data_IF_368211238131
#
_entry.id   IF_368211238131
#
_cell.length_a   1.000
_cell.length_b   1.000
_cell.length_c   1.000
_cell.angle_alpha   90.00
_cell.angle_beta   90.00
_cell.angle_gamma   90.00
#
_symmetry.space_group_name_H-M   'P 1'
#
loop_
_entity.id
_entity.type
_entity.pdbx_description
1 polymer ?
#
# COMPACT_ATOMS: atom_id res chain seq x y z
N UNK A 1 -35.40 -49.90 31.37
CA UNK A 1 -34.55 -50.62 32.15
C UNK A 1 -33.14 -50.28 32.08
N UNK A 2 -32.36 -50.39 33.17
CA UNK A 2 -30.57 -49.81 33.86
C UNK A 2 -30.10 -50.31 31.95
N UNK A 3 -28.87 -48.86 32.29
CA UNK A 3 -27.55 -48.99 33.83
C UNK A 3 -26.81 -48.15 33.08
N UNK A 4 -25.92 -47.53 34.21
CA UNK A 4 -25.22 -46.81 34.18
C UNK A 4 -23.92 -46.50 33.79
N UNK A 5 -23.26 -45.91 33.39
CA UNK A 5 -21.64 -45.03 33.17
C UNK A 5 -20.12 -45.97 33.48
N UNK A 6 -19.33 -45.64 33.01
CA UNK A 6 -17.72 -46.29 32.40
C UNK A 6 -16.84 -45.21 32.43
N UNK A 7 -16.34 -44.14 32.69
CA UNK A 7 -15.44 -43.55 32.35
C UNK A 7 -13.78 -44.42 32.43
N UNK A 8 -13.06 -43.94 31.71
CA UNK A 8 -11.70 -43.57 31.41
C UNK A 8 -10.99 -43.15 29.91
N UNK A 9 -10.03 -42.59 30.22
CA UNK A 9 -9.07 -42.12 29.16
C UNK A 9 -7.90 -43.09 29.09
N UNK A 10 -7.29 -43.47 28.27
CA UNK A 10 -5.41 -43.90 28.00
C UNK A 10 -5.56 -44.15 26.74
N UNK A 11 -4.38 -43.15 25.77
CA UNK A 11 -3.64 -43.87 24.70
C UNK A 11 -2.35 -44.60 25.20
N UNK A 12 -2.05 -45.37 24.06
CA UNK A 12 -0.87 -44.80 23.45
C UNK A 12 -0.78 -45.23 21.90
N UNK A 13 -0.28 -44.51 21.29
CA UNK A 13 -0.07 -44.21 19.91
C UNK A 13 1.50 -45.51 19.48
N UNK A 14 2.01 -45.60 18.17
CA UNK A 14 1.37 -45.17 16.99
C UNK A 14 1.09 -46.21 15.68
N UNK A 15 0.79 -46.22 14.53
CA UNK A 15 0.88 -46.96 13.42
C UNK A 15 1.16 -46.32 12.57
N UNK A 16 2.06 -46.25 11.77
CA UNK A 16 2.97 -45.66 10.41
C UNK A 16 1.86 -46.27 9.46
N UNK A 17 1.77 -44.62 8.63
CA UNK A 17 1.56 -45.01 7.34
C UNK A 17 2.57 -43.67 6.23
N UNK A 18 2.81 -44.45 5.11
CA UNK A 18 4.19 -44.11 4.73
C UNK A 18 3.89 -42.55 3.38
N UNK A 19 5.47 -42.46 3.29
CA UNK A 19 6.01 -41.04 2.47
C UNK A 19 4.32 -41.38 0.77
N UNK A 20 3.95 -39.49 0.79
CA UNK A 20 3.69 -39.00 -0.28
C UNK A 20 4.42 -37.78 0.00
N UNK A 21 5.80 -37.91 -0.62
CA UNK A 21 6.22 -36.52 -0.84
C UNK A 21 5.72 -35.55 -2.14
N UNK A 22 4.56 -34.83 -1.79
CA UNK A 22 4.18 -33.94 -2.57
C UNK A 22 4.42 -32.25 -1.91
N UNK A 23 5.34 -31.81 -1.91
CA UNK A 23 5.95 -30.20 -2.06
C UNK A 23 5.04 -29.94 -1.21
N UNK A 24 5.20 -29.73 0.35
CA UNK A 24 4.79 -29.19 1.45
C UNK A 24 5.71 -27.62 1.33
N UNK A 25 5.51 -27.22 0.30
CA UNK A 25 6.10 -25.15 0.38
C UNK A 25 5.25 -24.59 1.24
N UNK A 26 5.90 -25.06 2.85
CA UNK A 26 5.90 -24.27 3.88
C UNK A 26 4.87 -22.12 3.76
N UNK A 27 4.10 -23.21 4.38
CA UNK A 27 2.63 -22.05 5.09
C UNK A 27 3.88 -21.42 6.19
N UNK A 28 4.64 -20.69 6.10
CA UNK A 28 6.03 -20.15 6.65
C UNK A 28 4.81 -19.02 7.58
N UNK A 29 5.03 -18.94 9.03
CA UNK A 29 3.87 -17.83 9.35
C UNK A 29 4.35 -16.13 8.51
N UNK A 30 3.09 -16.17 8.26
CA UNK A 30 3.04 -14.96 7.32
C UNK A 30 3.30 -13.67 8.23
N UNK A 31 4.37 -13.07 8.16
CA UNK A 31 5.46 -11.78 9.09
C UNK A 31 4.53 -10.57 8.10
N UNK A 32 3.13 -10.40 8.93
CA UNK A 32 2.38 -9.02 8.25
C UNK A 32 2.69 -7.60 7.69
N UNK A 33 4.36 -7.94 6.82
CA UNK A 33 4.58 -7.11 5.84
C UNK A 33 3.81 -7.02 4.46
N UNK A 34 3.45 -5.97 4.00
CA UNK A 34 3.13 -5.55 2.87
C UNK A 34 3.96 -4.99 2.10
N UNK A 35 4.85 -5.79 1.05
CA UNK A 35 5.53 -5.82 0.07
C UNK A 35 4.90 -4.94 -1.15
N UNK A 36 5.30 -3.37 -1.41
CA UNK A 36 5.22 -2.83 -2.45
C UNK A 36 5.43 -3.52 -3.78
N UNK A 37 4.34 -3.10 -4.97
CA UNK A 37 4.61 -3.60 -6.30
C UNK A 37 5.81 -2.77 -6.93
N UNK A 38 6.18 -3.12 -7.90
CA UNK A 38 7.10 -3.13 -8.65
C UNK A 38 6.53 -2.90 -10.19
N UNK A 39 5.83 -2.93 -10.26
CA UNK A 39 4.57 -2.52 -11.86
C UNK A 39 2.92 -2.45 -11.51
N UNK A 40 2.56 -1.90 -12.22
CA UNK A 40 1.15 -1.25 -12.19
C UNK A 40 0.82 -0.66 -13.61
N UNK A 41 -0.44 -1.55 -13.89
CA UNK A 41 -1.43 -1.12 -14.93
C UNK A 41 -1.34 0.51 -14.99
N UNK A 42 -1.75 0.75 -14.11
CA UNK A 42 -2.49 2.41 -14.20
C UNK A 42 -1.54 3.36 -13.85
N UNK A 43 -0.06 3.19 -14.86
CA UNK A 43 1.24 4.07 -14.73
C UNK A 43 0.74 4.93 -16.28
N UNK A 44 0.08 4.41 -16.78
CA UNK A 44 -0.08 5.28 -18.11
C UNK A 44 -1.21 6.50 -17.66
N UNK A 45 -1.64 6.44 -16.55
CA UNK A 45 -2.73 7.75 -16.21
C UNK A 45 -2.13 8.68 -15.64
N UNK A 46 -0.67 8.70 -15.44
CA UNK A 46 0.18 9.69 -14.85
C UNK A 46 0.04 10.90 -15.88
N UNK A 47 0.44 12.25 -14.69
CA UNK A 47 0.07 13.04 -15.48
C UNK A 47 2.03 13.53 -16.36
N UNK A 48 1.74 14.05 -17.74
CA UNK A 48 3.02 14.04 -18.15
C UNK A 48 4.11 14.71 -17.37
N UNK A 49 3.17 16.07 -16.86
CA UNK A 49 4.65 16.47 -15.77
C UNK A 49 4.61 16.35 -14.36
N UNK A 50 5.49 15.58 -13.93
CA UNK A 50 5.64 14.95 -13.03
C UNK A 50 6.73 15.99 -12.02
N UNK A 51 7.53 16.59 -12.69
CA UNK A 51 8.68 17.17 -12.30
C UNK A 51 8.14 18.82 -11.09
N UNK A 52 7.35 18.86 -11.96
CA UNK A 52 6.69 20.36 -10.50
C UNK A 52 4.99 20.07 -10.39
N UNK A 53 5.40 19.36 -9.11
CA UNK A 53 4.25 19.53 -8.00
C UNK A 53 4.28 20.69 -6.80
N UNK A 54 3.09 20.21 -6.30
CA UNK A 54 2.72 21.23 -5.28
C UNK A 54 3.50 21.03 -3.93
N UNK A 55 3.91 21.96 -3.32
CA UNK A 55 4.72 21.69 -1.97
C UNK A 55 4.25 20.64 -0.97
N UNK A 56 4.93 20.03 -0.33
CA UNK A 56 4.10 19.19 0.71
C UNK A 56 3.12 20.12 1.81
N UNK A 57 3.56 21.22 2.28
CA UNK A 57 2.63 22.20 3.29
C UNK A 57 1.34 22.76 2.60
N UNK A 58 1.15 22.01 1.03
CA UNK A 58 -0.01 22.44 0.50
C UNK A 58 -1.26 21.47 1.19
N UNK A 59 -2.65 22.79 1.31
CA UNK A 59 -3.59 21.86 2.13
C UNK A 59 -4.23 21.25 1.15
N UNK A 60 -5.08 20.41 1.91
CA UNK A 60 -6.90 20.30 0.80
C UNK A 60 -7.25 21.47 0.14
N UNK A 61 -7.44 21.02 -0.77
CA UNK A 61 -8.50 21.63 -1.94
C UNK A 61 -10.19 21.92 -1.84
N UNK A 62 -10.63 21.02 -0.67
CA UNK A 62 -11.89 20.79 -0.65
C UNK A 62 -12.21 21.43 1.15
N UNK A 63 -11.12 21.10 1.94
CA UNK A 63 -11.84 21.21 3.54
C UNK A 63 -10.19 22.11 4.16
N UNK A 64 -9.27 22.43 3.06
CA UNK A 64 -8.52 23.12 3.83
C UNK A 64 -7.13 22.68 5.07
N UNK A 65 -7.23 21.39 5.08
CA UNK A 65 -6.78 20.94 6.02
C UNK A 65 -5.45 20.40 5.94
N UNK A 66 -4.47 21.03 6.67
CA UNK A 66 -2.95 20.84 6.34
C UNK A 66 -1.91 19.43 6.18
N UNK A 67 -2.74 18.26 6.82
CA UNK A 67 -2.02 17.87 7.18
C UNK A 67 -2.66 16.41 6.73
N UNK A 68 -1.81 14.99 6.55
CA UNK A 68 -2.40 14.09 5.90
C UNK A 68 -2.34 14.26 4.80
N UNK A 69 -2.10 14.69 3.77
CA UNK A 69 -2.53 15.28 2.53
C UNK A 69 -1.92 14.36 1.62
N UNK A 70 -2.62 13.88 0.51
CA UNK A 70 -1.72 13.34 -0.65
C UNK A 70 -2.42 14.10 -2.24
N UNK A 71 -1.12 13.59 -3.03
CA UNK A 71 -0.80 14.21 -4.38
C UNK A 71 -1.70 13.45 -5.39
N UNK A 72 -2.73 13.84 -6.06
CA UNK A 72 -2.79 12.62 -7.06
C UNK A 72 -1.72 13.44 -8.52
N UNK A 73 -1.28 12.04 -8.66
CA UNK A 73 -0.29 11.66 -9.73
C UNK A 73 -1.10 12.15 -11.11
N UNK A 74 -2.10 12.24 -11.40
CA UNK A 74 -2.89 12.17 -12.76
C UNK A 74 -3.16 13.37 -13.13
N UNK A 75 -3.56 14.01 -11.68
CA UNK A 75 -3.96 15.49 -12.20
C UNK A 75 -3.24 16.61 -11.11
N UNK A 76 -2.48 16.56 -10.30
CA UNK A 76 -1.94 17.19 -9.64
C UNK A 76 -2.54 18.35 -8.33
N UNK A 77 -3.77 17.45 -8.18
CA UNK A 77 -4.41 18.48 -6.97
C UNK A 77 -4.17 17.92 -5.64
N UNK A 78 -4.34 18.45 -4.62
CA UNK A 78 -3.57 17.84 -3.32
C UNK A 78 -5.37 18.03 -2.30
N UNK A 79 -5.56 16.56 -2.00
CA UNK A 79 -6.74 16.27 -1.23
C UNK A 79 -5.91 15.41 0.37
N UNK A 80 -6.94 15.54 1.71
CA UNK A 80 -6.52 14.91 2.68
C UNK A 80 -7.03 13.53 2.83
N UNK A 81 -5.83 12.49 3.35
CA UNK A 81 -6.23 11.20 3.42
C UNK A 81 -7.68 10.62 4.02
N UNK A 82 -7.53 9.19 3.71
CA UNK A 82 -9.16 8.48 4.30
C UNK A 82 -8.96 8.83 5.78
N UNK A 83 -7.94 8.76 6.66
CA UNK A 83 -7.46 9.16 8.07
C UNK A 83 -8.42 10.73 8.38
N UNK A 84 -8.85 11.31 7.43
CA UNK A 84 -9.08 12.73 7.66
C UNK A 84 -10.79 12.93 7.23
N UNK A 85 -10.77 13.32 6.05
CA UNK A 85 -12.39 13.39 5.55
C UNK A 85 -12.77 12.79 4.43
N UNK A 86 -11.38 11.95 4.15
CA UNK A 86 -11.28 10.87 2.72
C UNK A 86 -10.97 11.82 1.65
N UNK A 87 -11.17 13.26 0.91
CA UNK A 87 -10.95 13.76 -0.13
C UNK A 87 -10.23 12.71 -1.29
N UNK A 88 -9.16 12.50 -1.04
CA UNK A 88 -8.31 11.50 -2.03
C UNK A 88 -9.03 10.66 -2.32
N UNK A 89 -9.91 10.01 -1.44
CA UNK A 89 -10.85 8.54 -2.05
C UNK A 89 -12.04 8.65 -2.81
N UNK A 90 -12.70 9.84 -2.23
CA UNK A 90 -13.90 10.72 -3.01
C UNK A 90 -13.23 11.44 -4.44
N UNK A 91 -12.03 11.52 -4.47
CA UNK A 91 -11.71 12.13 -5.55
C UNK A 91 -11.49 11.04 -6.87
N UNK A 92 -10.48 9.77 -6.30
CA UNK A 92 -10.38 8.89 -7.30
C UNK A 92 -11.87 8.41 -7.44
N UNK A 93 -12.95 8.10 -6.79
CA UNK A 93 -13.93 7.41 -7.07
C UNK A 93 -14.80 8.24 -8.28
N UNK A 94 -14.81 9.75 -8.31
CA UNK A 94 -14.83 10.59 -8.77
C UNK A 94 -14.67 10.68 -10.46
N UNK A 95 -13.26 10.88 -10.44
CA UNK A 95 -12.18 11.24 -11.29
C UNK A 95 -11.58 10.01 -11.97
N UNK A 96 -11.54 8.31 -11.94
CA UNK A 96 -10.89 7.41 -11.84
C UNK A 96 -9.22 7.56 -11.59
N UNK A 97 -9.22 8.40 -11.08
CA UNK A 97 -7.63 9.18 -11.07
C UNK A 97 -7.23 8.21 -9.80
N UNK A 98 -6.43 6.88 -10.12
CA UNK A 98 -6.01 5.77 -9.11
C UNK A 98 -4.41 6.05 -8.80
N UNK A 99 -3.86 6.79 -8.84
CA UNK A 99 -2.37 7.15 -8.19
C UNK A 99 -2.37 8.52 -7.74
N UNK A 100 -1.99 8.44 -6.24
CA UNK A 100 -1.20 9.30 -5.25
C UNK A 100 -0.44 9.14 -4.11
N UNK A 101 0.16 9.85 -4.16
CA UNK A 101 1.44 10.26 -3.59
C UNK A 101 1.31 10.88 -2.13
N UNK A 102 1.56 9.98 -0.74
CA UNK A 102 1.25 10.63 0.26
C UNK A 102 2.34 11.90 0.69
N UNK A 103 2.11 13.04 1.22
CA UNK A 103 3.26 14.09 1.39
C UNK A 103 3.91 13.79 3.13
N UNK A 104 3.31 12.76 3.72
CA UNK A 104 3.34 12.27 5.05
C UNK A 104 4.41 11.59 4.95
N UNK A 105 5.08 10.66 4.26
CA UNK A 105 6.04 9.50 4.25
C UNK A 105 6.41 9.32 2.57
N UNK A 106 5.61 9.74 1.80
CA UNK A 106 6.37 10.04 0.16
C UNK A 106 5.83 8.45 -0.30
N UNK A 107 5.24 7.85 0.00
CA UNK A 107 4.58 6.80 -0.12
C UNK A 107 3.41 6.67 -1.52
N UNK A 108 3.62 5.42 -2.47
CA UNK A 108 2.65 5.95 -3.61
C UNK A 108 2.04 4.94 -3.74
N UNK A 109 0.26 5.27 -3.59
CA UNK A 109 -0.83 4.61 -3.60
C UNK A 109 -1.67 4.06 -4.33
N UNK A 110 -1.61 2.98 -4.96
CA UNK A 110 -2.76 2.68 -6.17
C UNK A 110 -4.10 2.47 -5.60
N UNK A 111 -5.06 3.35 -6.14
CA UNK A 111 -6.25 2.84 -5.41
C UNK A 111 -7.31 1.59 -6.32
N UNK A 112 -6.80 1.51 -7.13
CA UNK A 112 -7.10 0.61 -8.04
C UNK A 112 -6.99 -0.81 -7.78
N UNK A 113 -5.34 -0.88 -7.66
CA UNK A 113 -4.64 -2.23 -7.27
C UNK A 113 -4.68 -2.41 -5.74
N UNK A 114 -5.39 -1.49 -4.84
CA UNK A 114 -5.42 -1.71 -3.04
C UNK A 114 -4.12 -2.02 -3.21
N UNK A 115 -3.00 -1.28 -3.65
CA UNK A 115 -1.60 -1.12 -3.11
C UNK A 115 -0.29 -0.25 -3.05
N UNK A 116 0.73 -0.55 -2.28
CA UNK A 116 1.68 0.59 -2.56
C UNK A 116 2.21 -0.16 -3.79
N UNK A 117 3.05 0.92 -4.56
CA UNK A 117 4.00 1.23 -5.20
C UNK A 117 5.44 1.50 -4.80
N UNK A 118 6.27 0.88 -5.24
CA UNK A 118 8.09 1.21 -5.29
C UNK A 118 8.03 2.42 -5.89
N UNK A 119 8.39 3.51 -5.58
CA UNK A 119 8.25 4.46 -6.58
C UNK A 119 10.07 4.99 -6.98
N UNK A 120 10.62 4.05 -5.91
CA UNK A 120 12.47 4.13 -6.44
C UNK A 120 12.77 2.99 -7.56
N UNK A 121 11.90 1.79 -7.75
CA UNK A 121 12.08 0.64 -9.13
C UNK A 121 11.02 0.96 -9.80
N UNK A 122 10.06 2.13 -9.51
CA UNK A 122 9.05 1.99 -10.72
C UNK A 122 9.68 3.64 -11.59
N UNK A 123 10.14 3.69 -12.69
CA UNK A 123 10.80 4.63 -13.82
C UNK A 123 10.12 6.10 -13.53
N UNK A 124 8.86 5.37 -13.95
CA UNK A 124 7.48 6.55 -14.33
C UNK A 124 7.27 7.39 -13.03
N UNK A 125 7.60 7.10 -11.87
CA UNK A 125 7.50 7.42 -10.32
C UNK A 125 8.87 8.29 -9.87
N UNK A 126 9.63 8.08 -10.77
CA UNK A 126 10.83 8.24 -9.87
C UNK A 126 11.22 10.00 -10.19
N UNK A 127 10.74 10.46 -10.95
CA UNK A 127 11.05 12.12 -11.20
C UNK A 127 9.86 12.43 -10.06
N UNK A 128 8.54 12.70 -9.26
CA UNK A 128 7.62 13.02 -8.40
C UNK A 128 8.35 12.60 -7.29
N UNK A 129 8.20 11.30 -7.25
CA UNK A 129 9.70 10.81 -5.72
C UNK A 129 10.77 11.94 -5.41
N UNK A 130 11.67 11.66 -6.43
CA UNK A 130 12.58 12.49 -6.18
C UNK A 130 12.54 14.66 -5.99
N UNK A 131 11.51 15.16 -6.47
CA UNK A 131 10.84 16.25 -6.11
C UNK A 131 9.93 16.35 -4.70
N UNK A 132 9.57 15.23 -4.78
CA UNK A 132 8.94 15.53 -3.59
C UNK A 132 9.04 15.41 -2.07
N UNK A 133 10.95 14.80 -2.08
CA UNK A 133 11.52 14.49 -1.14
C UNK A 133 12.53 15.53 -1.35
N UNK A 134 12.89 15.89 -2.24
CA UNK A 134 13.80 17.97 -2.39
C UNK A 134 12.95 18.54 -1.63
N UNK A 135 11.57 19.00 -2.01
CA UNK A 135 10.69 19.50 -1.36
C UNK A 135 10.33 19.18 0.33
N UNK A 136 10.44 17.75 0.56
CA UNK A 136 10.27 17.67 1.92
C UNK A 136 11.47 17.63 2.71
N UNK A 137 12.58 17.11 2.26
CA UNK A 137 13.45 17.22 3.53
C UNK A 137 15.29 18.21 2.62
N UNK A 138 15.08 19.08 1.84
CA UNK A 138 15.95 20.12 1.42
C UNK A 138 17.17 19.53 0.91
N UNK A 139 17.30 18.17 0.67
CA UNK A 139 18.66 17.63 -0.13
C UNK A 139 18.04 16.06 -1.07
N UNK A 140 18.83 15.15 -1.75
CA UNK A 140 18.41 14.52 -2.57
C UNK A 140 18.03 13.27 -2.35
N UNK A 141 17.38 12.41 -2.33
CA UNK A 141 16.83 10.94 -1.95
C UNK A 141 18.08 9.91 -2.26
N UNK A 142 18.43 9.41 -0.95
CA UNK A 142 19.38 8.39 -0.53
C UNK A 142 19.34 7.54 -2.02
N UNK A 143 20.54 7.27 -2.18
CA UNK A 143 20.70 6.44 -3.66
C UNK A 143 20.19 4.45 -3.05
N UNK A 144 19.34 3.82 -3.76
CA UNK A 144 18.96 2.38 -3.05
C UNK A 144 19.71 1.63 -3.86
#
# INVERSE_FOLDING_TARGET
MANEAGSSSSNPAPCVIEEEVGEEFLYGAESGWVEALTSCDHLPSLCSDLAHIPPPDTACCECENPKENWLCLCCKNVFCSRFVNKHMLQHYQQSNHSLALSYSDLSVWCFSCDAYLDAQLIQELRPVHEVAYILKFGEAPPFR
#
